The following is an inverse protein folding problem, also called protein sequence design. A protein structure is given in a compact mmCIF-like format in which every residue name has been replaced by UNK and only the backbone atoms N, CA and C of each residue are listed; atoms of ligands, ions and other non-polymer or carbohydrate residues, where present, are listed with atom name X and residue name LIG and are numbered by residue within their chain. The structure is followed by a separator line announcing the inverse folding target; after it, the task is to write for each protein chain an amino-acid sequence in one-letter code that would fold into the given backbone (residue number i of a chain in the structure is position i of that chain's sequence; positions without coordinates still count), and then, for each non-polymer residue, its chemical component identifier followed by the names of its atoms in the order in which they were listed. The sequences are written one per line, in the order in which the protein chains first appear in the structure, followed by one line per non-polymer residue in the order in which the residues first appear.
data_IF_038742411584
#
_entry.id   IF_038742411584
#
_cell.length_a   1.000
_cell.length_b   1.000
_cell.length_c   1.000
_cell.angle_alpha   90.00
_cell.angle_beta   90.00
_cell.angle_gamma   90.00
#
_symmetry.space_group_name_H-M   'P 1'
#
loop_
_entity.id
_entity.type
_entity.pdbx_description
1 polymer ?
#
# COMPACT_ATOMS: atom_id res chain seq x y z
N UNK A 1 21.18 -3.50 -6.39
CA UNK A 1 20.00 -3.53 -7.49
C UNK A 1 19.46 -4.62 -7.70
N UNK A 2 18.42 -4.55 -7.87
CA UNK A 2 17.75 -6.18 -8.34
C UNK A 2 18.04 -6.20 -9.50
N UNK A 3 18.20 -5.61 -10.47
CA UNK A 3 18.41 -6.08 -12.04
C UNK A 3 19.55 -5.35 -11.83
N UNK A 4 20.87 -5.52 -11.98
CA UNK A 4 22.20 -5.05 -12.15
C UNK A 4 22.56 -4.71 -13.87
N UNK A 5 22.58 -3.13 -14.07
CA UNK A 5 22.96 -3.41 -15.75
C UNK A 5 22.04 -2.95 -16.40
N UNK A 6 20.36 -3.18 -15.62
CA UNK A 6 19.32 -2.26 -16.48
C UNK A 6 19.31 -0.91 -16.22
N UNK A 7 19.09 -0.49 -16.77
CA UNK A 7 18.72 1.03 -17.44
C UNK A 7 19.59 1.73 -17.26
N UNK A 8 21.04 1.67 -17.35
CA UNK A 8 22.34 2.03 -17.72
C UNK A 8 22.21 3.59 -18.53
N UNK A 9 21.78 3.33 -19.90
CA UNK A 9 21.63 4.26 -21.18
C UNK A 9 20.35 4.72 -20.91
N UNK A 10 19.03 4.82 -19.88
CA UNK A 10 18.32 5.49 -19.79
C UNK A 10 18.64 6.63 -18.80
N UNK A 11 19.80 5.89 -17.66
CA UNK A 11 20.02 6.72 -16.71
C UNK A 11 21.07 8.08 -16.96
N UNK A 12 22.02 7.15 -18.16
CA UNK A 12 22.72 8.47 -18.39
C UNK A 12 22.11 9.31 -19.73
N UNK A 13 21.02 8.96 -20.56
CA UNK A 13 20.38 9.96 -20.93
C UNK A 13 19.69 11.21 -19.81
N UNK A 14 19.18 10.63 -19.14
CA UNK A 14 18.65 11.02 -17.77
C UNK A 14 19.73 12.46 -17.30
N UNK A 15 20.86 11.57 -16.64
CA UNK A 15 22.14 12.71 -16.40
C UNK A 15 22.83 13.45 -17.54
N UNK A 16 22.01 13.64 -18.77
CA UNK A 16 22.76 14.65 -19.60
C UNK A 16 22.05 16.08 -19.49
N UNK A 17 22.94 17.27 -19.90
CA UNK A 17 22.07 18.40 -19.71
C UNK A 17 21.02 19.15 -20.36
N UNK A 18 20.17 17.92 -21.26
CA UNK A 18 19.15 18.56 -21.90
C UNK A 18 18.65 17.04 -22.00
N UNK A 19 18.26 16.62 -21.16
CA UNK A 19 17.68 15.00 -20.43
C UNK A 19 16.28 15.12 -21.76
N UNK A 20 15.92 14.05 -22.46
CA UNK A 20 14.85 13.59 -23.45
C UNK A 20 13.46 13.18 -22.31
N UNK A 21 12.22 13.63 -22.94
CA UNK A 21 11.27 13.05 -22.55
C UNK A 21 10.88 11.47 -21.85
N UNK A 22 10.89 11.35 -20.52
CA UNK A 22 10.95 10.00 -19.86
C UNK A 22 10.17 9.00 -21.25
N UNK A 23 9.05 9.52 -21.58
CA UNK A 23 8.28 8.93 -22.23
C UNK A 23 8.84 8.22 -23.65
N UNK A 24 10.33 8.88 -23.74
CA UNK A 24 10.99 8.37 -25.00
C UNK A 24 11.95 7.18 -24.66
N UNK A 25 12.12 6.99 -23.45
CA UNK A 25 13.52 6.41 -22.72
C UNK A 25 12.88 4.77 -22.70
N UNK A 26 11.34 5.01 -21.84
CA UNK A 26 10.57 3.59 -21.17
C UNK A 26 10.42 2.63 -22.87
N UNK A 27 10.16 2.88 -23.71
CA UNK A 27 10.31 1.63 -24.66
C UNK A 27 11.65 0.87 -24.59
N UNK A 28 13.10 1.51 -24.32
CA UNK A 28 14.13 0.87 -24.51
C UNK A 28 14.26 0.47 -22.69
N UNK A 29 14.12 0.56 -21.92
CA UNK A 29 14.35 0.28 -20.94
C UNK A 29 13.34 -0.64 -20.59
N UNK A 30 12.04 -0.58 -20.80
CA UNK A 30 11.02 -1.96 -20.90
C UNK A 30 11.50 -3.17 -21.81
N UNK A 31 11.86 -3.09 -22.97
CA UNK A 31 12.79 -3.90 -23.72
C UNK A 31 13.96 -4.83 -22.68
N UNK A 32 14.53 -4.40 -22.36
CA UNK A 32 15.54 -4.64 -21.62
C UNK A 32 15.15 -5.01 -20.86
N UNK A 33 14.34 -4.91 -20.11
CA UNK A 33 13.94 -5.65 -18.79
C UNK A 33 12.94 -6.84 -19.40
N UNK A 34 12.35 -6.54 -20.15
CA UNK A 34 11.62 -7.79 -21.21
C UNK A 34 12.22 -8.82 -21.28
N UNK A 35 13.87 -9.19 -22.34
CA UNK A 35 14.29 -9.56 -22.05
C UNK A 35 15.09 -10.43 -21.51
N UNK A 36 15.00 -10.08 -20.09
CA UNK A 36 15.37 -10.83 -18.90
C UNK A 36 14.93 -11.73 -18.39
N UNK A 37 13.44 -12.04 -18.77
CA UNK A 37 12.48 -12.80 -18.61
C UNK A 37 12.22 -13.36 -17.32
N UNK A 38 13.12 -12.26 -16.44
CA UNK A 38 12.80 -12.44 -14.71
C UNK A 38 11.26 -11.52 -14.25
N UNK A 39 10.40 -12.30 -13.56
CA UNK A 39 9.20 -11.54 -12.48
C UNK A 39 9.67 -10.15 -12.09
N UNK A 40 9.22 -9.00 -12.32
CA UNK A 40 9.67 -7.85 -11.71
C UNK A 40 8.09 -7.56 -10.98
N UNK A 41 8.15 -6.92 -9.76
CA UNK A 41 7.38 -5.99 -9.43
C UNK A 41 7.83 -4.67 -8.97
N UNK A 42 7.01 -3.53 -9.65
CA UNK A 42 7.50 -2.11 -9.28
C UNK A 42 6.50 -1.66 -8.45
N UNK A 43 6.98 -1.17 -7.25
CA UNK A 43 5.98 -0.81 -6.12
C UNK A 43 6.64 0.93 -5.91
N UNK A 44 5.47 1.62 -6.22
CA UNK A 44 5.40 2.70 -6.34
C UNK A 44 4.17 3.31 -4.77
N UNK A 45 5.23 3.34 -3.89
CA UNK A 45 4.59 3.90 -2.70
C UNK A 45 4.24 5.21 -2.13
N UNK A 46 3.38 5.93 -1.55
CA UNK A 46 2.99 7.43 -1.10
C UNK A 46 2.74 8.25 -2.66
N UNK A 47 2.15 7.42 -3.72
CA UNK A 47 2.27 8.33 -4.98
C UNK A 47 1.23 9.41 -5.00
N UNK A 48 0.38 9.93 -3.79
CA UNK A 48 -0.46 10.69 -3.76
C UNK A 48 0.52 11.97 -3.30
N UNK A 49 1.70 12.06 -3.04
CA UNK A 49 2.86 13.14 -3.04
C UNK A 49 3.16 13.98 -4.50
N UNK A 50 2.79 12.66 -5.48
CA UNK A 50 3.52 13.80 -6.65
C UNK A 50 2.33 13.93 -7.53
N UNK A 51 2.87 15.47 -7.49
CA UNK A 51 1.79 16.36 -8.13
C UNK A 51 1.92 16.98 -9.95
N UNK A 52 3.39 16.18 -9.97
CA UNK A 52 3.48 16.66 -11.63
C UNK A 52 3.05 15.88 -12.58
N UNK A 53 2.38 16.12 -13.26
CA UNK A 53 1.72 16.19 -14.31
C UNK A 53 2.26 15.40 -15.68
N UNK A 54 3.60 15.77 -15.59
CA UNK A 54 4.36 14.62 -16.66
C UNK A 54 4.55 13.47 -15.76
N UNK A 55 4.98 13.23 -14.64
CA UNK A 55 4.81 11.96 -14.01
C UNK A 55 4.00 10.84 -13.93
N UNK A 56 2.63 11.90 -14.45
CA UNK A 56 1.69 10.40 -14.13
C UNK A 56 1.20 9.93 -15.76
N UNK A 57 1.70 11.38 -16.86
CA UNK A 57 1.72 10.81 -18.02
C UNK A 57 2.75 9.79 -18.95
N UNK A 58 3.96 10.02 -17.94
CA UNK A 58 5.36 8.78 -17.84
C UNK A 58 4.75 7.66 -17.47
N UNK A 59 4.04 7.62 -15.94
CA UNK A 59 3.59 5.95 -15.65
C UNK A 59 2.22 5.92 -16.41
N UNK A 60 1.69 6.44 -17.18
CA UNK A 60 0.24 6.03 -17.52
C UNK A 60 1.22 5.33 -18.61
N UNK A 61 1.93 6.15 -19.73
CA UNK A 61 2.94 5.20 -20.40
C UNK A 61 3.34 4.33 -20.54
N UNK A 62 4.15 3.95 -19.11
CA UNK A 62 4.64 2.39 -18.55
C UNK A 62 4.14 1.58 -18.30
N UNK A 63 2.72 2.04 -17.71
CA UNK A 63 1.57 0.65 -17.62
C UNK A 63 1.12 0.54 -19.38
N UNK A 64 1.11 1.11 -20.48
CA UNK A 64 1.18 1.12 -21.59
C UNK A 64 1.40 -0.28 -22.37
N UNK A 65 3.14 -0.16 -22.06
CA UNK A 65 4.19 -0.83 -22.59
C UNK A 65 4.56 -1.77 -21.79
N UNK A 66 4.00 -2.56 -20.30
CA UNK A 66 4.19 -2.90 -19.64
C UNK A 66 4.51 -4.53 -20.02
N UNK A 67 5.75 -5.08 -19.84
CA UNK A 67 6.21 -6.62 -20.26
C UNK A 67 5.11 -7.34 -19.29
N UNK A 68 4.93 -8.57 -20.00
CA UNK A 68 3.89 -9.46 -19.34
C UNK A 68 4.27 -10.47 -17.63
N UNK A 69 5.66 -10.03 -17.36
CA UNK A 69 6.45 -10.39 -16.34
C UNK A 69 6.22 -9.48 -15.64
N UNK A 70 6.09 -8.19 -15.81
CA UNK A 70 6.20 -7.17 -15.22
C UNK A 70 4.87 -6.78 -14.20
N UNK A 71 4.82 -6.27 -13.20
CA UNK A 71 3.55 -5.68 -12.08
C UNK A 71 4.00 -4.27 -12.15
N UNK A 72 2.84 -3.58 -12.07
CA UNK A 72 2.72 -2.09 -11.25
C UNK A 72 1.89 -2.15 -10.01
N UNK A 73 2.59 -1.78 -8.87
CA UNK A 73 1.69 -1.65 -7.55
C UNK A 73 2.28 -0.24 -7.27
N UNK A 74 0.84 0.79 -7.27
CA UNK A 74 0.60 2.07 -6.82
C UNK A 74 -0.04 2.08 -5.17
N UNK A 75 0.37 2.02 -4.33
CA UNK A 75 0.06 2.59 -3.12
C UNK A 75 -0.13 4.16 -2.40
N UNK A 76 -1.54 4.40 -2.53
CA UNK A 76 -1.39 5.83 -2.77
C UNK A 76 -3.26 6.02 -1.82
N UNK A 77 -2.79 7.46 -1.10
CA UNK A 77 -4.21 7.84 -0.08
C UNK A 77 -5.60 8.15 -0.95
N UNK A 78 -5.32 8.99 -2.17
CA UNK A 78 -6.15 9.21 -3.09
C UNK A 78 -6.30 8.70 -4.58
N UNK A 79 -6.51 8.89 -5.00
CA UNK A 79 -7.23 8.17 -6.74
C UNK A 79 -6.25 8.67 -7.22
N UNK A 80 -5.02 8.58 -8.01
CA UNK A 80 -4.03 9.48 -8.66
C UNK A 80 -4.78 9.40 -10.09
N UNK A 81 -3.70 10.67 -10.83
CA UNK A 81 -4.55 11.22 -12.11
C UNK A 81 -3.74 10.20 -12.97
N UNK A 82 -4.49 9.00 -12.84
CA UNK A 82 -4.34 8.07 -14.10
C UNK A 82 -5.47 7.67 -15.04
N UNK A 83 -5.66 6.95 -15.73
CA UNK A 83 -6.62 6.54 -16.56
C UNK A 83 -7.45 5.57 -16.17
N UNK A 84 -7.40 5.64 -14.40
CA UNK A 84 -8.24 4.62 -14.43
C UNK A 84 -9.36 4.06 -14.64
N UNK A 85 -10.52 4.71 -14.96
CA UNK A 85 -11.63 4.15 -15.86
C UNK A 85 -10.98 3.16 -17.16
N UNK A 86 -10.31 3.93 -17.74
CA UNK A 86 -10.07 2.86 -18.94
C UNK A 86 -9.08 1.69 -18.52
N UNK A 87 -8.58 1.35 -17.86
CA UNK A 87 -7.76 0.31 -17.57
C UNK A 87 -8.91 -0.48 -17.00
N UNK A 88 -9.82 -0.12 -15.91
CA UNK A 88 -10.90 -1.06 -15.20
C UNK A 88 -11.35 -1.58 -16.23
N UNK A 89 -12.23 -0.63 -17.42
CA UNK A 89 -12.97 -1.12 -18.41
C UNK A 89 -12.18 -2.62 -19.82
N UNK A 90 -10.78 -2.49 -19.33
CA UNK A 90 -9.94 -2.98 -19.75
C UNK A 90 -9.51 -4.35 -19.30
N UNK A 91 -10.08 -4.42 -17.52
CA UNK A 91 -9.66 -5.73 -16.88
C UNK A 91 -7.76 -5.74 -16.03
N UNK A 92 -7.39 -4.82 -16.84
CA UNK A 92 -6.16 -3.92 -16.49
C UNK A 92 -5.70 -3.64 -15.37
N UNK A 93 -6.69 -3.36 -14.35
CA UNK A 93 -6.59 -2.98 -13.04
C UNK A 93 -7.30 -3.91 -12.21
N UNK A 94 -6.22 -4.24 -10.61
CA UNK A 94 -7.13 -4.45 -9.69
C UNK A 94 -6.90 -3.55 -8.47
N UNK A 95 -8.37 -3.35 -7.73
CA UNK A 95 -7.53 -2.35 -7.27
C UNK A 95 -8.57 -3.16 -5.33
N UNK A 96 -7.71 -2.90 -4.17
CA UNK A 96 -7.42 -3.07 -3.17
C UNK A 96 -7.69 -1.85 -2.40
N UNK A 97 -9.34 -1.17 -1.92
CA UNK A 97 -10.03 -0.19 -1.38
C UNK A 97 -9.28 -0.48 0.48
N UNK A 98 -10.03 0.67 0.66
CA UNK A 98 -10.06 1.09 2.57
C UNK A 98 -10.36 -0.44 3.38
N UNK A 99 -12.31 -0.42 2.31
CA UNK A 99 -12.93 -1.57 2.80
C UNK A 99 -12.23 -2.82 2.65
N UNK A 100 -11.66 -3.10 1.74
CA UNK A 100 -10.94 -4.75 1.41
C UNK A 100 -9.43 -4.72 2.49
N UNK A 101 -9.12 -3.28 3.03
CA UNK A 101 -8.10 -3.93 4.35
C UNK A 101 -8.40 -3.80 5.32
N UNK A 102 -9.68 -3.74 6.00
CA UNK A 102 -10.15 -3.66 7.15
C UNK A 102 -10.77 -5.03 7.43
N UNK A 103 -10.08 -5.24 8.71
CA UNK A 103 -10.28 -6.66 9.66
C UNK A 103 -11.41 -6.99 9.22
N UNK A 104 -12.11 -8.26 9.03
CA UNK A 104 -13.22 -8.63 10.22
C UNK A 104 -12.91 -9.67 11.90
N UNK A 105 -13.94 -9.52 12.49
CA UNK A 105 -14.15 -9.87 13.62
C UNK A 105 -12.95 -11.20 13.84
N UNK A 106 -13.18 -12.08 12.61
CA UNK A 106 -12.16 -13.48 12.56
C UNK A 106 -11.00 -13.24 12.58
N UNK A 107 -10.38 -12.53 11.46
CA UNK A 107 -9.03 -12.10 11.26
C UNK A 107 -8.69 -11.29 12.44
N UNK A 108 -9.40 -10.21 13.07
CA UNK A 108 -8.71 -9.58 14.83
C UNK A 108 -8.99 -10.81 15.75
N UNK A 109 -9.58 -11.51 15.54
CA UNK A 109 -9.62 -12.77 16.53
C UNK A 109 -8.06 -13.26 16.60
N UNK A 110 -8.04 -13.49 15.39
CA UNK A 110 -6.95 -14.32 15.01
C UNK A 110 -5.85 -13.54 15.26
N UNK A 111 -5.68 -12.52 14.83
CA UNK A 111 -4.15 -11.30 15.14
C UNK A 111 -4.23 -11.00 16.17
N UNK A 112 -4.96 -11.01 17.22
CA UNK A 112 -4.89 -10.75 18.95
C UNK A 112 -4.35 -11.86 19.57
N UNK A 113 -5.08 -12.75 19.01
CA UNK A 113 -4.70 -14.03 19.99
C UNK A 113 -3.28 -14.78 19.44
N UNK A 114 -3.40 -14.36 18.23
CA UNK A 114 -2.35 -15.51 17.46
C UNK A 114 -0.54 -14.93 17.71
N UNK A 115 -0.59 -13.69 17.72
CA UNK A 115 0.38 -12.91 17.36
C UNK A 115 0.38 -11.73 18.71
N UNK A 116 -0.47 -11.60 19.91
CA UNK A 116 -0.48 -10.97 20.97
C UNK A 116 -0.74 -11.88 22.08
N UNK A 117 -1.19 -13.09 22.39
CA UNK A 117 -1.52 -13.78 23.21
C UNK A 117 -2.45 -13.54 23.98
N UNK A 118 -3.73 -12.72 23.76
CA UNK A 118 -4.71 -11.90 24.44
C UNK A 118 -5.61 -12.79 24.86
N UNK A 119 -5.82 -13.85 24.24
CA UNK A 119 -6.83 -14.88 24.54
C UNK A 119 -8.33 -14.82 24.66
N UNK A 120 -8.53 -13.72 23.81
CA UNK A 120 -9.78 -13.63 23.66
C UNK A 120 -10.97 -14.11 22.63
N UNK A 121 -12.35 -13.95 23.00
CA UNK A 121 -13.28 -14.21 22.81
C UNK A 121 -13.78 -13.55 21.85
N UNK A 122 -14.31 -14.40 20.82
CA UNK A 122 -15.07 -13.71 19.43
C UNK A 122 -16.30 -12.25 19.85
N UNK A 123 -16.72 -12.29 20.65
CA UNK A 123 -17.70 -11.10 21.29
C UNK A 123 -16.27 -10.01 21.38
N UNK A 124 -15.34 -10.24 21.75
CA UNK A 124 -14.73 -9.28 22.38
C UNK A 124 -13.72 -8.93 21.22
N UNK A 125 -13.63 -9.61 19.93
CA UNK A 125 -12.87 -9.32 19.06
C UNK A 125 -14.07 -8.48 18.23
N UNK A 126 -15.36 -8.57 18.18
CA UNK A 126 -16.25 -7.63 17.19
C UNK A 126 -16.00 -6.72 17.40
N UNK A 127 -16.10 -6.15 19.79
CA UNK A 127 -16.45 -4.92 19.83
C UNK A 127 -14.87 -4.60 19.25
N UNK A 128 -13.74 -4.70 19.54
CA UNK A 128 -12.58 -4.40 18.83
C UNK A 128 -12.94 -4.15 17.55
N UNK A 129 -13.00 -4.35 16.54
CA UNK A 129 -13.34 -4.62 15.18
C UNK A 129 -14.56 -2.81 15.30
N UNK A 130 -15.35 -2.91 15.89
CA UNK A 130 -16.62 -2.10 15.91
C UNK A 130 -16.01 -0.39 16.18
N UNK A 131 -14.89 -0.60 16.98
CA UNK A 131 -14.43 0.61 17.70
C UNK A 131 -13.20 1.48 17.24
N UNK A 132 -12.61 0.23 16.25
CA UNK A 132 -11.38 0.14 15.28
C UNK A 132 -11.91 0.55 13.81
N UNK A 133 -12.86 -0.03 13.66
CA UNK A 133 -13.68 0.49 11.98
C UNK A 133 -12.77 -0.77 11.59
N UNK A 134 -12.24 -2.16 12.08
CA UNK A 134 -11.45 -2.81 11.54
C UNK A 134 -9.67 -2.45 10.90
N UNK A 135 -9.51 -1.54 11.45
CA UNK A 135 -8.10 -0.44 10.91
C UNK A 135 -7.35 -1.30 11.82
N UNK A 136 -5.84 -1.89 10.65
CA UNK A 136 -5.06 -2.97 11.48
C UNK A 136 -4.19 -1.89 12.80
N UNK A 137 -3.64 -0.69 12.90
CA UNK A 137 -2.98 0.06 13.79
C UNK A 137 -3.85 0.16 15.01
N UNK A 138 -5.20 0.62 14.69
CA UNK A 138 -6.20 -0.02 15.99
C UNK A 138 -6.69 -0.92 16.79
N UNK A 139 -6.82 -1.64 15.96
CA UNK A 139 -6.39 -3.47 16.42
C UNK A 139 -5.62 -3.31 17.41
N UNK A 140 -4.02 -3.24 16.80
CA UNK A 140 -2.75 -3.10 17.24
C UNK A 140 -2.48 -2.23 18.59
N UNK A 141 -2.98 -1.32 18.74
CA UNK A 141 -2.96 -0.31 19.79
C UNK A 141 -3.67 -0.64 20.97
N UNK A 142 -4.94 -1.06 20.20
CA UNK A 142 -6.16 -1.84 21.05
C UNK A 142 -5.08 -3.25 22.25
N UNK A 143 -4.53 -3.84 21.17
CA UNK A 143 -4.36 -5.22 21.75
C UNK A 143 -3.11 -5.05 22.64
N UNK A 144 -1.96 -3.98 22.30
CA UNK A 144 -1.03 -3.52 23.23
C UNK A 144 -1.76 -3.18 24.06
N UNK A 145 -3.03 -2.53 24.77
CA UNK A 145 -3.36 -1.45 25.70
C UNK A 145 -4.34 -2.44 26.78
N UNK A 146 -4.39 -3.91 26.09
CA UNK A 146 -4.78 -5.03 26.54
C UNK A 146 -3.80 -5.92 26.99
N UNK A 147 -2.87 -5.99 26.70
CA UNK A 147 -1.27 -6.33 27.33
C UNK A 147 -1.46 -6.54 28.94
N UNK A 148 -1.41 -7.09 29.83
CA UNK A 148 -1.07 -7.15 31.50
C UNK A 148 -2.10 -6.73 32.05
N UNK A 149 -3.32 -6.74 31.32
CA UNK A 149 -4.93 -5.95 32.23
C UNK A 149 -5.02 -7.18 32.79
N UNK A 150 -5.41 -6.91 33.92
CA UNK A 150 -5.88 -8.25 35.27
C UNK A 150 -7.59 -8.77 34.32
N UNK A 151 -8.43 -7.50 33.69
CA UNK A 151 -9.68 -7.74 32.87
C UNK A 151 -9.52 -7.43 31.51
N UNK A 152 -9.12 -7.82 30.71
CA UNK A 152 -9.77 -7.70 29.23
C UNK A 152 -10.63 -6.97 28.79
N UNK A 153 -11.80 -7.86 29.24
CA UNK A 153 -12.77 -7.89 28.90
C UNK A 153 -13.17 -5.97 29.54
N UNK A 154 -13.36 -5.48 30.58
CA UNK A 154 -13.06 -4.48 31.13
C UNK A 154 -12.52 -3.60 30.55
N UNK A 155 -11.51 -3.59 30.29
CA UNK A 155 -10.66 -2.53 29.66
C UNK A 155 -10.88 -2.11 28.07
N UNK A 156 -11.87 -3.36 27.21
CA UNK A 156 -12.62 -2.98 25.65
C UNK A 156 -13.90 -2.23 25.88
N UNK A 157 -14.55 -2.93 26.83
CA UNK A 157 -15.88 -1.92 27.27
C UNK A 157 -15.44 -0.04 27.82
N UNK A 158 -13.92 -0.02 28.30
CA UNK A 158 -14.00 1.07 28.61
C UNK A 158 -12.99 1.97 27.12
N UNK A 159 -12.63 1.44 26.48
CA UNK A 159 -11.82 1.43 25.56
C UNK A 159 -12.36 2.09 24.67
N UNK A 160 -12.58 3.72 24.71
CA UNK A 160 -13.53 4.41 23.96
C UNK A 160 -12.20 4.96 22.69
N UNK A 161 -12.42 4.20 22.04
CA UNK A 161 -11.51 3.95 20.66
C UNK A 161 -9.99 5.16 20.81
N UNK A 162 -9.10 4.51 21.45
CA UNK A 162 -8.26 5.54 22.06
C UNK A 162 -7.50 6.93 20.88
N UNK A 163 -8.86 7.67 20.48
CA UNK A 163 -8.52 8.83 19.74
C UNK A 163 -7.22 9.28 20.08
N UNK A 164 -6.53 9.68 21.01
CA UNK A 164 -5.54 10.08 21.52
C UNK A 164 -4.25 9.31 20.90
N UNK A 165 -4.17 8.10 21.22
CA UNK A 165 -3.28 7.09 20.51
C UNK A 165 -3.40 6.69 19.29
N UNK A 166 -4.01 7.32 18.36
CA UNK A 166 -4.34 7.02 17.03
C UNK A 166 -3.97 8.46 16.68
N UNK A 167 -4.34 9.88 16.94
CA UNK A 167 -4.24 10.82 16.67
C UNK A 167 -2.41 11.06 17.09
N UNK A 168 -1.92 10.83 18.20
CA UNK A 168 -0.77 11.05 18.22
C UNK A 168 -0.08 10.51 17.05
N UNK A 169 -0.30 8.40 16.52
CA UNK A 169 0.48 7.69 15.45
C UNK A 169 -0.04 8.18 14.04
N UNK A 170 -1.14 8.75 14.14
CA UNK A 170 -0.90 10.08 12.72
C UNK A 170 -0.82 11.02 12.37
N UNK A 171 -0.20 11.70 13.52
CA UNK A 171 0.48 13.05 13.57
C UNK A 171 1.97 12.53 13.37
N UNK A 172 2.62 11.57 14.06
CA UNK A 172 3.71 11.23 13.55
C UNK A 172 3.97 10.54 12.07
N UNK A 173 3.11 10.13 11.27
CA UNK A 173 3.01 9.20 10.25
C UNK A 173 2.59 10.55 8.89
N UNK A 174 2.46 11.83 9.37
CA UNK A 174 1.60 12.68 8.20
C UNK A 174 2.22 13.35 8.49
#
# INVERSE_FOLDING_TARGET
SVLPGAGGDALAALASPAPPPIASLLPDLLNEIGARGERLILVLDDYHVLANRAIHEGVAALVAHLPEQMRLVICTRADPLLPLPRWRARGELTEVRAADLRFTAEEALAFLNGRMALNLQPEDAQQLVERTEGWAVGLQLAGLSLQGQADPRQAIRSFAGSRHYMLEYLLEEV
#
